data_IF_155661573190
#
_entry.id   IF_155661573190
#
_cell.length_a   1.000
_cell.length_b   1.000
_cell.length_c   1.000
_cell.angle_alpha   90.00
_cell.angle_beta   90.00
_cell.angle_gamma   90.00
#
_symmetry.space_group_name_H-M   'P 1'
#
loop_
_entity.id
_entity.type
_entity.pdbx_description
1 polymer ?
#
# COMPACT_ATOMS: atom_id res chain seq x y z
N UNK A 1 3.18 5.94 40.49
CA UNK A 1 3.22 5.99 39.41
C UNK A 1 1.96 5.79 38.72
N UNK A 2 0.95 6.25 38.38
CA UNK A 2 -0.30 5.87 37.55
C UNK A 2 0.66 5.73 36.45
N UNK A 3 -0.06 4.59 35.58
CA UNK A 3 -0.34 4.10 34.13
C UNK A 3 -0.48 5.11 33.75
N UNK A 4 -0.36 6.10 32.80
CA UNK A 4 -0.58 6.69 31.66
C UNK A 4 -1.75 5.77 30.47
N UNK A 5 -3.03 5.82 30.67
CA UNK A 5 -3.83 4.57 29.84
C UNK A 5 -3.14 5.05 28.10
N UNK A 6 -3.21 3.78 28.07
CA UNK A 6 -1.80 3.23 26.27
C UNK A 6 -2.88 3.93 25.44
N UNK A 7 -2.97 5.34 24.62
CA UNK A 7 -3.65 5.73 23.71
C UNK A 7 -3.81 4.58 22.78
N UNK A 8 -5.10 4.04 22.29
CA UNK A 8 -5.55 2.76 21.28
C UNK A 8 -5.28 3.57 20.35
N UNK A 9 -3.88 2.89 19.49
CA UNK A 9 -3.51 3.50 18.45
C UNK A 9 -4.22 3.33 17.05
N UNK A 10 -5.17 3.31 17.11
CA UNK A 10 -5.75 2.88 15.78
C UNK A 10 -4.97 3.48 14.39
N UNK A 11 -4.12 2.63 13.80
CA UNK A 11 -3.64 3.20 12.76
C UNK A 11 -3.87 2.61 11.37
N UNK A 12 -3.56 3.52 10.06
CA UNK A 12 -3.89 3.55 9.18
C UNK A 12 -2.64 3.60 8.15
N UNK A 13 -2.68 2.13 7.26
CA UNK A 13 -1.37 2.18 6.39
C UNK A 13 -1.93 2.19 4.80
N UNK A 14 -0.97 1.31 4.42
CA UNK A 14 -1.26 1.51 2.82
C UNK A 14 -0.52 1.07 2.39
N UNK A 15 -1.17 0.08 1.43
CA UNK A 15 0.00 -0.87 0.45
C UNK A 15 -0.21 -0.47 -1.12
N UNK A 16 0.81 -0.94 -2.03
CA UNK A 16 0.60 -0.04 -3.45
C UNK A 16 1.13 -1.52 -4.53
N UNK A 17 -0.07 -2.04 -4.70
CA UNK A 17 0.00 -2.89 -6.05
C UNK A 17 -0.07 -2.16 -6.99
N UNK A 18 1.36 -1.92 -7.10
CA UNK A 18 2.50 -1.39 -8.74
C UNK A 18 2.31 -1.68 -9.94
N UNK A 19 1.34 -2.07 -10.84
CA UNK A 19 1.59 -2.74 -11.82
C UNK A 19 2.48 -1.69 -12.91
N UNK A 20 3.10 -3.44 -13.44
CA UNK A 20 3.75 -2.87 -14.91
C UNK A 20 3.93 -4.09 -16.00
N UNK A 21 3.08 -4.00 -16.99
CA UNK A 21 2.66 -5.61 -17.85
C UNK A 21 1.90 -6.03 -16.84
N UNK A 22 2.60 -7.34 -17.02
CA UNK A 22 2.09 -8.77 -16.16
C UNK A 22 2.91 -8.69 -14.70
N UNK A 23 3.52 -7.88 -14.31
CA UNK A 23 4.48 -7.86 -12.93
C UNK A 23 3.82 -7.31 -12.11
N UNK A 24 3.70 -7.61 -10.62
CA UNK A 24 3.79 -6.84 -9.46
C UNK A 24 4.94 -6.02 -8.95
N UNK A 25 4.64 -5.61 -8.38
CA UNK A 25 5.97 -4.82 -7.69
C UNK A 25 6.08 -5.18 -6.07
N UNK A 26 6.69 -6.18 -5.75
CA UNK A 26 7.49 -6.83 -4.31
C UNK A 26 8.34 -6.08 -3.52
N UNK A 27 8.06 -5.78 -2.19
CA UNK A 27 9.37 -5.75 -1.13
C UNK A 27 9.37 -7.01 -0.24
N UNK A 28 10.93 -7.14 -0.09
CA UNK A 28 11.42 -7.86 0.97
C UNK A 28 12.26 -7.58 1.63
N UNK A 29 11.40 -7.95 3.35
CA UNK A 29 11.50 -7.01 4.49
C UNK A 29 13.04 -7.69 5.23
N UNK A 30 13.52 -6.77 5.23
CA UNK A 30 15.03 -6.59 6.22
C UNK A 30 14.48 -7.07 8.04
N UNK A 31 13.17 -6.63 8.34
CA UNK A 31 13.04 -6.73 9.79
C UNK A 31 11.66 -6.84 10.11
N UNK A 32 11.07 -7.44 11.51
CA UNK A 32 9.76 -7.21 11.82
C UNK A 32 9.25 -8.95 11.33
N UNK A 33 7.94 -9.32 12.07
CA UNK A 33 7.00 -10.18 11.64
C UNK A 33 7.08 -10.75 10.29
N UNK A 34 7.31 -9.91 9.38
CA UNK A 34 7.26 -10.31 7.84
C UNK A 34 9.15 -10.40 7.12
N UNK A 35 10.03 -10.36 8.33
CA UNK A 35 11.43 -10.45 8.09
C UNK A 35 11.97 -11.39 6.78
N UNK A 36 12.47 -10.94 5.53
CA UNK A 36 13.01 -12.43 4.77
C UNK A 36 11.25 -12.38 4.00
N UNK A 37 10.17 -12.11 3.44
CA UNK A 37 9.19 -12.39 3.17
C UNK A 37 9.06 -11.51 2.03
N UNK A 38 8.89 -11.25 0.87
CA UNK A 38 7.81 -10.55 -0.21
C UNK A 38 6.32 -9.59 0.87
N UNK A 39 6.77 -8.38 0.71
CA UNK A 39 5.09 -7.93 0.69
C UNK A 39 4.94 -6.44 -0.18
N UNK A 40 3.59 -6.51 -0.48
CA UNK A 40 3.71 -4.87 -1.48
C UNK A 40 4.13 -3.62 -0.86
N UNK A 41 5.14 -2.71 -1.07
CA UNK A 41 5.58 -1.64 -0.79
C UNK A 41 4.51 -0.94 0.01
N UNK A 42 4.74 -0.48 0.84
CA UNK A 42 4.04 0.84 1.82
C UNK A 42 3.89 1.19 3.07
N UNK A 43 3.63 1.87 3.40
CA UNK A 43 4.02 2.06 5.14
C UNK A 43 2.74 3.04 5.99
N UNK A 44 3.14 3.89 6.99
CA UNK A 44 2.01 4.19 7.48
C UNK A 44 1.39 5.45 7.08
N UNK A 45 0.33 6.18 7.24
CA UNK A 45 -0.18 7.49 7.04
C UNK A 45 0.63 8.14 7.98
N UNK A 46 1.57 9.41 7.70
CA UNK A 46 1.78 10.76 8.23
C UNK A 46 1.01 11.49 8.39
N UNK A 47 1.13 12.62 10.10
CA UNK A 47 0.11 13.67 9.61
C UNK A 47 0.53 14.85 9.04
N UNK A 48 -0.80 14.93 8.46
CA UNK A 48 -1.08 15.80 7.10
C UNK A 48 -1.16 15.17 5.63
N UNK A 49 -1.07 13.63 5.46
CA UNK A 49 -1.14 13.22 4.02
C UNK A 49 -2.78 12.70 3.75
N UNK A 50 -2.62 12.79 2.47
CA UNK A 50 -4.41 11.51 2.46
C UNK A 50 -3.67 10.10 1.73
N UNK A 51 -4.66 9.18 1.88
CA UNK A 51 -4.06 7.83 1.70
C UNK A 51 -3.17 7.71 0.55
N UNK A 52 -3.48 8.92 -0.92
CA UNK A 52 -2.95 8.45 -2.19
C UNK A 52 -1.77 8.80 -1.97
N UNK A 53 -1.68 10.22 -1.21
CA UNK A 53 -0.44 10.86 -1.50
C UNK A 53 0.73 9.56 -0.56
N UNK A 54 0.18 9.31 0.54
CA UNK A 54 1.12 8.44 1.39
C UNK A 54 1.56 6.94 0.59
N UNK A 55 0.71 6.41 -0.21
CA UNK A 55 1.36 5.27 -0.57
C UNK A 55 1.96 5.77 -2.28
N UNK A 56 1.58 6.73 -2.87
CA UNK A 56 2.81 7.21 -3.84
C UNK A 56 3.89 7.32 -3.19
N UNK A 57 4.39 7.77 -2.20
CA UNK A 57 5.22 8.29 -1.08
C UNK A 57 5.86 7.45 -0.37
N UNK A 58 5.71 6.25 -0.06
CA UNK A 58 6.08 4.63 0.43
C UNK A 58 6.44 4.38 -0.64
N UNK A 59 5.76 4.08 -1.99
CA UNK A 59 6.21 3.40 -2.98
C UNK A 59 7.38 3.70 -3.28
N UNK A 60 7.71 5.37 -3.85
CA UNK A 60 8.69 6.24 -4.23
C UNK A 60 9.94 5.12 -3.23
N UNK A 61 9.89 5.97 -1.93
CA UNK A 61 10.90 5.72 -0.73
C UNK A 61 11.63 4.08 -0.49
N UNK A 62 10.71 3.42 -1.09
CA UNK A 62 10.86 1.92 -0.65
C UNK A 62 11.63 1.38 -1.42
N UNK A 63 11.36 1.49 -2.92
CA UNK A 63 11.36 1.07 -4.09
C UNK A 63 12.34 1.60 -4.98
N UNK A 64 12.32 3.34 -5.20
CA UNK A 64 12.90 4.12 -5.97
C UNK A 64 11.67 3.72 -7.45
N UNK A 65 10.54 3.18 -7.40
CA UNK A 65 9.31 3.62 -8.66
C UNK A 65 8.49 4.52 -8.35
N UNK A 66 8.60 5.25 -9.11
CA UNK A 66 7.56 6.28 -9.61
C UNK A 66 6.02 5.71 -10.11
N UNK A 67 4.94 5.68 -9.20
CA UNK A 67 3.94 5.31 -9.99
C UNK A 67 2.52 5.86 -9.05
N UNK A 68 0.95 6.51 -10.23
CA UNK A 68 0.40 7.27 -9.84
C UNK A 68 -0.81 5.68 -9.33
N UNK A 69 -1.67 6.33 -8.25
CA UNK A 69 -2.45 5.54 -7.68
C UNK A 69 -3.67 5.76 -8.44
N UNK A 70 -4.16 4.68 -8.42
CA UNK A 70 -5.63 4.47 -9.31
C UNK A 70 -6.84 4.89 -8.80
N UNK A 71 -6.60 3.75 -7.76
CA UNK A 71 -7.81 3.55 -6.73
C UNK A 71 -7.42 2.62 -5.41
N UNK A 72 -8.52 2.40 -4.38
CA UNK A 72 -8.09 1.51 -3.52
C UNK A 72 -9.09 -0.12 -4.20
N UNK A 73 -8.44 -1.10 -4.10
CA UNK A 73 -8.81 -2.07 -4.91
C UNK A 73 -8.80 -3.07 -3.25
N UNK A 74 -8.99 -2.98 -1.54
CA UNK A 74 -9.44 -3.10 -0.84
C UNK A 74 -9.07 -2.66 0.06
N UNK A 75 -9.74 -3.37 1.68
CA UNK A 75 -9.26 -3.26 2.56
C UNK A 75 -9.34 -4.02 4.06
N UNK A 76 -8.15 -4.30 4.68
CA UNK A 76 -7.72 -5.40 5.51
C UNK A 76 -7.74 -4.59 6.57
N UNK A 77 -8.88 -5.22 7.66
CA UNK A 77 -8.46 -4.46 9.12
C UNK A 77 -8.12 -5.82 10.33
N UNK A 78 -7.33 -5.48 11.24
CA UNK A 78 -6.71 -6.47 11.93
C UNK A 78 -6.32 -5.72 13.52
N UNK A 79 -7.35 -6.73 14.14
CA UNK A 79 -7.15 -6.25 15.63
C UNK A 79 -6.25 -7.06 16.42
N UNK A 80 -5.49 -6.75 17.37
CA UNK A 80 -4.91 -7.79 18.44
C UNK A 80 -4.99 -6.92 19.57
N UNK A 81 -4.67 -7.35 21.03
CA UNK A 81 -4.83 -7.45 22.31
C UNK A 81 -3.75 -5.50 22.17
N UNK A 82 -3.00 -5.05 21.12
CA UNK A 82 -1.95 -4.20 21.40
C UNK A 82 -2.56 -2.79 20.27
N UNK A 83 -3.57 -3.41 19.53
CA UNK A 83 -4.52 -2.13 19.08
C UNK A 83 -5.16 -2.91 18.06
N UNK A 84 -5.82 -1.66 16.88
CA UNK A 84 -6.19 -2.13 15.84
C UNK A 84 -5.28 -1.12 14.43
N UNK A 85 -5.48 -2.09 13.19
CA UNK A 85 -4.71 -1.29 12.10
C UNK A 85 -5.66 -1.65 11.02
N UNK A 86 -5.86 -0.70 10.19
CA UNK A 86 -6.54 -0.17 8.58
C UNK A 86 -5.19 -0.56 7.92
N UNK A 87 -5.62 -1.31 6.84
CA UNK A 87 -4.34 -1.32 5.69
C UNK A 87 -5.43 -1.44 4.43
N UNK A 88 -5.45 0.18 3.34
CA UNK A 88 -5.85 0.07 2.91
C UNK A 88 -4.63 -0.28 1.70
N UNK A 89 -5.72 -1.25 -0.04
CA UNK A 89 -4.77 -1.81 -0.67
C UNK A 89 -5.30 -1.03 -2.05
N UNK A 90 -4.07 -0.05 -2.45
CA UNK A 90 -3.98 0.52 -3.72
C UNK A 90 -3.82 -0.59 -4.79
N UNK A 91 -4.47 -0.22 -6.01
CA UNK A 91 -3.55 -0.31 -7.28
C UNK A 91 -3.43 0.70 -8.13
N UNK A 92 -2.30 0.64 -8.40
CA UNK A 92 -1.31 2.01 -8.56
C UNK A 92 -0.57 1.57 -10.68
N UNK A 93 -0.23 2.41 -11.10
CA UNK A 93 0.28 2.27 -12.58
C UNK A 93 1.68 2.97 -12.46
N UNK A 94 2.74 2.04 -12.73
CA UNK A 94 3.99 2.31 -13.15
C UNK A 94 4.19 3.01 -14.11
N UNK A 95 4.82 4.21 -13.62
CA UNK A 95 5.42 5.52 -14.58
C UNK A 95 6.95 5.16 -15.01
N UNK A 96 7.80 5.03 -14.20
CA UNK A 96 9.18 4.95 -14.23
C UNK A 96 10.16 4.62 -12.82
N UNK A 97 11.23 4.44 -13.09
CA UNK A 97 12.49 3.84 -12.22
C UNK A 97 12.91 2.36 -12.62
N UNK A 98 13.80 2.22 -11.89
CA UNK A 98 14.23 0.67 -11.58
C UNK A 98 13.97 0.40 -10.27
N UNK A 99 13.63 -1.26 -9.58
CA UNK A 99 13.01 -1.51 -8.48
C UNK A 99 14.44 -1.22 -8.03
N UNK A 100 14.79 -0.83 -6.36
CA UNK A 100 16.02 -0.86 -5.56
C UNK A 100 15.27 -0.34 -4.09
N UNK A 101 15.97 -1.66 -3.46
CA UNK A 101 15.25 -1.53 -2.01
C UNK A 101 16.22 -0.14 -1.37
N UNK A 102 15.71 0.41 -0.70
CA UNK A 102 16.17 1.70 0.62
C UNK A 102 17.40 0.72 1.08
N UNK A 103 17.56 -0.04 1.25
CA UNK A 103 18.88 -0.01 2.12
C UNK A 103 18.67 -0.48 3.96
N UNK A 104 17.52 -0.23 3.68
CA UNK A 104 16.85 0.42 5.44
C UNK A 104 16.09 -0.73 5.86
N UNK A 105 14.59 -0.53 5.53
CA UNK A 105 13.45 -1.33 5.86
C UNK A 105 13.37 -2.41 4.86
N UNK A 106 13.76 -2.14 3.46
CA UNK A 106 13.29 -3.19 2.46
C UNK A 106 14.82 -3.40 2.19
N UNK A 107 15.19 -4.86 1.72
CA UNK A 107 16.62 -5.61 1.24
C UNK A 107 16.80 -5.54 -0.14
N UNK A 108 15.48 -5.76 -0.60
CA UNK A 108 15.67 -5.63 -2.24
C UNK A 108 14.03 -5.19 -3.40
N UNK A 109 13.67 -4.81 -4.16
CA UNK A 109 12.21 -4.38 -4.56
C UNK A 109 12.42 -5.33 -5.73
N UNK A 110 11.92 -5.58 -6.33
CA UNK A 110 11.51 -6.45 -7.86
C UNK A 110 9.76 -6.40 -8.06
N UNK A 111 9.97 -6.41 -9.79
CA UNK A 111 8.57 -6.95 -10.17
C UNK A 111 8.80 -8.65 -10.15
N UNK A 112 7.63 -9.09 -10.15
CA UNK A 112 7.19 -10.39 -10.38
C UNK A 112 6.09 -10.85 -10.96
N UNK A 113 5.64 -11.57 -11.91
CA UNK A 113 5.07 -12.15 -12.43
C UNK A 113 4.16 -12.88 -10.96
N UNK A 114 2.59 -13.45 -11.65
CA UNK A 114 1.80 -14.08 -10.77
C UNK A 114 2.32 -15.36 -10.50
N UNK A 115 2.83 -16.33 -11.65
CA UNK A 115 3.56 -17.41 -11.65
C UNK A 115 4.44 -17.46 -10.63
N UNK A 116 5.72 -16.39 -10.61
CA UNK A 116 6.41 -16.58 -9.72
C UNK A 116 5.90 -16.33 -8.24
N UNK A 117 5.04 -15.43 -8.32
CA UNK A 117 4.52 -15.33 -6.71
C UNK A 117 3.95 -16.57 -6.44
N UNK A 118 3.04 -17.45 -7.35
CA UNK A 118 2.50 -18.78 -6.40
C UNK A 118 3.11 -19.36 -6.66
N UNK A 119 4.80 -19.88 -6.99
CA UNK A 119 5.20 -20.61 -6.82
C UNK A 119 6.25 -20.51 -5.75
N UNK A 120 6.31 -19.19 -4.56
CA UNK A 120 7.49 -19.18 -3.63
C UNK A 120 6.55 -19.17 -2.43
N UNK A 121 6.96 -19.96 -1.23
CA UNK A 121 7.09 -19.69 0.21
C UNK A 121 7.02 -18.80 1.02
N UNK A 122 7.42 -17.60 0.31
CA UNK A 122 8.29 -16.75 1.12
C UNK A 122 7.70 -15.22 0.67
N UNK A 123 6.50 -15.46 -0.37
CA UNK A 123 5.32 -14.34 -0.57
C UNK A 123 4.79 -14.65 0.08
N UNK A 124 4.23 -13.28 0.82
CA UNK A 124 3.05 -13.41 2.29
C UNK A 124 1.44 -13.98 1.38
N UNK A 125 0.73 -14.29 1.75
CA UNK A 125 -0.71 -14.74 1.28
C UNK A 125 -1.43 -13.63 0.75
N UNK A 126 -1.38 -12.18 1.48
CA UNK A 126 -2.09 -11.08 0.95
C UNK A 126 -1.37 -11.05 -0.32
N UNK A 127 -0.08 -10.50 -0.32
CA UNK A 127 0.49 -10.74 -2.17
C UNK A 127 -0.31 -11.56 -3.12
N UNK A 128 -0.40 -12.79 -2.57
CA UNK A 128 -0.82 -13.70 -3.69
C UNK A 128 -2.10 -13.63 -3.90
N UNK A 129 -2.92 -13.13 -3.02
CA UNK A 129 -4.66 -12.79 -3.19
C UNK A 129 -4.58 -11.61 -3.98
N UNK A 130 -3.89 -10.69 -3.83
CA UNK A 130 -3.75 -9.28 -4.44
C UNK A 130 -3.27 -9.35 -6.01
N UNK A 131 -2.55 -9.97 -6.15
CA UNK A 131 -2.02 -10.10 -7.33
C UNK A 131 -2.98 -11.14 -8.22
N UNK A 132 -3.37 -12.37 -7.93
CA UNK A 132 -4.21 -13.09 -8.72
C UNK A 132 -5.78 -12.21 -8.60
N UNK A 133 -5.96 -11.28 -7.93
CA UNK A 133 -7.08 -10.34 -7.76
C UNK A 133 -7.11 -9.57 -9.38
N UNK A 134 -5.65 -8.79 -8.95
CA UNK A 134 -5.36 -7.56 -9.99
C UNK A 134 -5.28 -7.92 -11.83
N UNK A 135 -4.58 -9.21 -11.48
CA UNK A 135 -4.16 -10.16 -12.87
C UNK A 135 -5.55 -10.75 -13.81
N UNK A 136 -6.50 -11.10 -12.70
CA UNK A 136 -7.42 -11.97 -13.55
C UNK A 136 -8.45 -11.08 -13.58
N UNK A 137 -8.67 -9.71 -13.41
CA UNK A 137 -10.05 -8.89 -13.67
C UNK A 137 -10.94 -8.80 -12.29
N UNK A 138 -10.09 -9.08 -11.24
CA UNK A 138 -11.48 -9.24 -10.38
C UNK A 138 -11.46 -8.64 -8.88
N UNK A 139 -10.99 -7.47 -9.21
CA UNK A 139 -10.78 -5.97 -8.34
C UNK A 139 -12.02 -4.99 -8.93
N UNK A 140 -12.80 -4.73 -7.98
CA UNK A 140 -13.69 -3.20 -8.03
C UNK A 140 -12.78 -2.38 -7.49
N UNK A 141 -12.48 -1.22 -8.56
CA UNK A 141 -11.44 0.18 -8.25
C UNK A 141 -12.34 1.30 -7.81
N UNK A 142 -12.16 1.38 -6.52
CA UNK A 142 -12.85 2.86 -5.86
C UNK A 142 -11.85 4.11 -6.43
N UNK A 143 -11.84 4.46 -7.48
CA UNK A 143 -11.53 5.75 -8.58
C UNK A 143 -11.55 6.82 -7.90
N UNK A 144 -10.73 7.87 -8.09
CA UNK A 144 -10.91 9.05 -6.93
C UNK A 144 -12.19 9.90 -8.02
N UNK A 145 -12.98 10.85 -7.57
CA UNK A 145 -14.11 11.76 -8.09
C UNK A 145 -13.42 12.60 -8.40
N UNK A 146 -12.97 12.88 -9.81
CA UNK A 146 -12.75 14.60 -10.07
C UNK A 146 -13.93 15.35 -9.88
N UNK A 147 -14.87 14.75 -10.32
CA UNK A 147 -16.22 15.74 -10.64
C UNK A 147 -17.32 15.83 -9.29
N UNK A 148 -16.73 15.67 -7.87
CA UNK A 148 -17.07 15.83 -6.63
C UNK A 148 -16.81 17.58 -6.29
N UNK A 149 -17.88 17.83 -6.13
CA UNK A 149 -18.28 19.34 -5.71
C UNK A 149 -17.84 19.35 -4.32
N UNK A 150 -16.70 20.11 -3.73
CA UNK A 150 -16.31 20.82 -2.51
C UNK A 150 -17.00 21.75 -2.12
N UNK A 151 -18.47 21.55 -1.14
CA UNK A 151 -18.81 22.65 -1.28
C UNK A 151 -18.64 23.18 0.91
N UNK A 152 -17.90 22.32 0.92
CA UNK A 152 -17.52 22.57 2.66
C UNK A 152 -16.35 24.06 2.60
N UNK A 153 -16.82 24.72 3.47
CA UNK A 153 -15.37 25.89 3.36
C UNK A 153 -14.12 25.16 4.44
N UNK A 154 -12.81 25.38 3.64
CA UNK A 154 -11.74 24.83 3.80
C UNK A 154 -11.29 23.54 3.10
N UNK A 155 -12.13 22.36 2.50
CA UNK A 155 -12.40 21.54 1.70
C UNK A 155 -11.93 22.04 0.27
N UNK A 156 -10.69 21.74 -0.02
CA UNK A 156 -9.53 21.53 -1.14
C UNK A 156 -9.46 20.31 -2.11
N UNK A 157 -9.86 19.70 -3.30
CA UNK A 157 -8.82 18.54 -3.69
C UNK A 157 -7.93 17.99 -3.22
N UNK A 158 -7.02 18.59 -2.47
CA UNK A 158 -5.25 18.59 -2.38
C UNK A 158 -6.11 18.23 -0.42
N UNK A 159 -6.95 18.39 0.42
CA UNK A 159 -7.02 18.33 1.68
C UNK A 159 -8.22 17.44 1.46
N UNK A 160 -8.70 17.05 0.81
CA UNK A 160 -10.05 15.75 0.56
C UNK A 160 -10.15 15.15 -0.66
N UNK A 161 -10.27 14.03 -0.72
CA UNK A 161 -10.27 13.35 -1.90
C UNK A 161 -11.15 11.89 -1.50
N UNK A 162 -12.42 11.91 -2.51
CA UNK A 162 -13.67 10.61 -2.77
C UNK A 162 -13.10 9.46 -3.51
N UNK A 163 -12.93 8.52 -2.87
CA UNK A 163 -13.03 6.92 -3.94
C UNK A 163 -13.75 6.28 -3.89
N UNK A 164 -14.39 6.06 -4.92
CA UNK A 164 -15.86 5.49 -4.86
C UNK A 164 -16.24 4.53 -6.73
#
# INVERSE_FOLDING_TARGET
MSEQPRKPRNTTGVGGAVVRDNELLVVRMTYGPSQGRYMLPGGLLDPGETADVAVAREVREETSIEAVPRGIIGVRCRYTERGTDTYLIWQMDYLSGEPEGDGREIEHARFMTLEEIEQRDDVVYLVSYVAGKVFNGGTDVLEYKTDYEYLMPGATPDSWKLFM
#
